data_IF_385217483578
#
_entry.id   IF_385217483578
#
_cell.length_a   1.000
_cell.length_b   1.000
_cell.length_c   1.000
_cell.angle_alpha   90.00
_cell.angle_beta   90.00
_cell.angle_gamma   90.00
#
_symmetry.space_group_name_H-M   'P 1'
#
loop_
_entity.id
_entity.type
_entity.pdbx_description
1 polymer ?
#
# COMPACT_ATOMS: atom_id res chain seq x y z
N UNK A 1 33.23 32.48 57.44
CA UNK A 1 33.41 31.42 57.13
C UNK A 1 31.94 31.04 56.14
N UNK A 2 32.13 30.86 55.04
CA UNK A 2 31.39 30.61 53.70
C UNK A 2 29.72 29.90 53.92
N UNK A 3 28.66 30.68 53.60
CA UNK A 3 27.71 29.90 53.08
C UNK A 3 27.68 29.39 51.51
N UNK A 4 27.94 28.15 51.84
CA UNK A 4 28.03 27.21 50.70
C UNK A 4 26.32 27.71 49.95
N UNK A 5 26.40 27.76 48.38
CA UNK A 5 25.69 28.22 47.46
C UNK A 5 25.41 26.82 46.54
N UNK A 6 24.29 25.97 47.23
CA UNK A 6 23.87 25.10 46.26
C UNK A 6 23.17 25.65 44.97
N UNK A 7 24.18 24.66 44.08
CA UNK A 7 23.69 24.73 42.87
C UNK A 7 22.80 23.52 42.01
N UNK A 8 21.80 23.53 42.36
CA UNK A 8 20.57 22.83 41.75
C UNK A 8 20.49 23.09 40.26
N UNK A 9 21.66 21.63 39.81
CA UNK A 9 21.54 21.22 38.14
C UNK A 9 20.10 20.84 37.69
N UNK A 10 19.25 21.31 37.37
CA UNK A 10 18.11 20.75 36.73
C UNK A 10 18.76 20.05 35.44
N UNK A 11 18.99 18.76 35.40
CA UNK A 11 19.16 17.98 34.08
C UNK A 11 18.00 17.83 33.70
N UNK A 12 17.73 18.57 32.84
CA UNK A 12 16.09 18.71 31.22
C UNK A 12 16.51 17.32 30.88
N UNK A 13 16.01 16.34 31.41
CA UNK A 13 15.84 15.65 30.44
C UNK A 13 14.59 15.28 29.21
N UNK A 14 15.39 16.32 27.71
CA UNK A 14 14.96 16.35 26.58
C UNK A 14 14.14 14.66 26.64
N UNK A 15 12.99 13.79 27.00
CA UNK A 15 12.26 12.93 26.03
C UNK A 15 11.72 13.89 24.78
N UNK A 16 12.43 13.67 23.86
CA UNK A 16 12.39 13.57 22.63
C UNK A 16 10.93 12.61 22.18
N UNK A 17 9.61 13.54 22.66
CA UNK A 17 8.60 12.52 22.19
C UNK A 17 8.38 12.64 20.83
N UNK A 18 8.91 11.64 20.59
CA UNK A 18 9.04 11.28 18.89
C UNK A 18 7.74 11.32 18.66
N UNK A 19 6.72 12.21 18.00
CA UNK A 19 5.19 12.58 17.19
C UNK A 19 5.05 10.50 16.81
N UNK A 20 4.08 10.23 17.43
CA UNK A 20 3.23 9.15 16.27
C UNK A 20 3.29 9.60 14.88
N UNK A 21 3.31 8.60 14.11
CA UNK A 21 2.97 8.39 12.83
C UNK A 21 1.44 8.71 13.10
N UNK A 22 1.29 9.97 11.95
CA UNK A 22 -0.71 10.05 11.64
C UNK A 22 -0.49 10.08 9.99
N UNK A 23 -1.80 9.62 10.30
CA UNK A 23 -2.39 9.23 8.71
C UNK A 23 -3.42 10.51 7.93
N UNK A 24 -2.29 11.29 7.76
CA UNK A 24 -3.15 12.73 7.37
C UNK A 24 -2.86 12.95 6.10
N UNK A 25 -2.06 12.24 4.93
CA UNK A 25 -1.57 12.33 3.89
C UNK A 25 -2.03 11.55 3.35
N UNK A 26 -2.75 11.48 1.59
CA UNK A 26 -2.70 10.08 0.68
C UNK A 26 -1.44 10.70 -0.02
N UNK A 27 -0.66 9.95 -0.26
CA UNK A 27 0.37 9.92 -1.60
C UNK A 27 0.75 8.67 -2.27
N UNK A 28 1.08 8.95 -3.39
CA UNK A 28 1.59 7.32 -4.39
C UNK A 28 3.17 7.93 -5.06
N UNK A 29 3.93 6.62 -5.20
CA UNK A 29 4.83 6.58 -5.75
C UNK A 29 6.02 7.13 -4.96
N UNK A 30 6.58 6.20 -4.83
CA UNK A 30 8.17 6.52 -4.60
C UNK A 30 9.54 6.62 -5.56
N UNK A 31 10.10 7.75 -5.24
CA UNK A 31 11.24 8.19 -5.98
C UNK A 31 12.39 9.06 -5.29
N UNK A 32 13.48 9.43 -5.59
CA UNK A 32 14.60 9.85 -5.10
C UNK A 32 14.44 11.35 -5.54
N UNK A 33 13.91 12.10 -6.57
CA UNK A 33 13.77 13.39 -6.79
C UNK A 33 12.40 14.00 -6.06
N UNK A 34 12.64 14.62 -5.22
CA UNK A 34 11.50 15.50 -4.00
C UNK A 34 10.59 16.15 -4.72
N UNK A 35 11.47 16.74 -5.61
CA UNK A 35 10.81 17.76 -6.51
C UNK A 35 10.03 17.90 -7.48
N UNK A 36 10.31 16.53 -7.91
CA UNK A 36 9.32 15.85 -9.26
C UNK A 36 7.89 16.05 -8.57
N UNK A 37 7.00 16.45 -9.57
CA UNK A 37 5.46 16.06 -9.76
C UNK A 37 4.99 14.83 -9.43
N UNK A 38 5.66 13.97 -9.45
CA UNK A 38 5.33 12.63 -10.01
C UNK A 38 6.05 11.66 -8.78
N UNK A 39 6.43 12.06 -7.85
CA UNK A 39 7.35 11.60 -6.58
C UNK A 39 6.42 12.05 -5.32
N UNK A 40 5.69 10.99 -4.65
CA UNK A 40 4.97 11.30 -3.52
C UNK A 40 3.51 12.47 -4.03
N UNK A 41 3.25 12.18 -5.23
CA UNK A 41 2.45 12.71 -5.84
C UNK A 41 0.35 12.67 -5.03
N UNK A 42 0.03 13.34 -4.93
CA UNK A 42 -0.62 13.66 -3.62
C UNK A 42 -2.16 12.91 -4.63
N UNK A 43 -2.90 12.13 -3.79
CA UNK A 43 -4.30 12.12 -3.99
C UNK A 43 -5.17 13.02 -3.60
N UNK A 44 -6.47 12.80 -4.60
CA UNK A 44 -7.39 13.51 -3.40
C UNK A 44 -8.53 12.61 -2.15
N UNK A 45 -8.80 13.41 -1.59
CA UNK A 45 -9.69 12.37 -0.21
C UNK A 45 -10.84 12.84 -0.18
N UNK A 46 -11.40 13.42 -0.64
CA UNK A 46 -12.71 13.04 -0.85
C UNK A 46 -13.26 13.04 -2.56
N UNK A 47 -14.52 12.14 -2.74
CA UNK A 47 -15.52 12.27 -3.98
C UNK A 47 -15.31 13.80 -4.96
N UNK A 48 -15.72 14.81 -4.17
CA UNK A 48 -15.46 16.39 -4.81
C UNK A 48 -14.11 16.70 -4.99
N UNK A 49 -13.12 16.76 -4.24
CA UNK A 49 -11.80 16.24 -4.42
C UNK A 49 -11.28 15.61 -5.85
N UNK A 50 -11.46 14.36 -6.10
CA UNK A 50 -11.60 13.69 -6.82
C UNK A 50 -12.03 14.32 -8.25
N UNK A 51 -13.14 14.37 -8.25
CA UNK A 51 -14.15 14.75 -9.74
C UNK A 51 -13.29 16.53 -10.01
N UNK A 52 -12.95 17.49 -9.11
CA UNK A 52 -12.65 18.15 -9.54
C UNK A 52 -11.33 18.33 -10.17
N UNK A 53 -10.22 17.33 -9.98
CA UNK A 53 -9.22 16.66 -10.70
C UNK A 53 -9.12 15.92 -11.77
N UNK A 54 -10.47 15.36 -11.99
CA UNK A 54 -10.61 15.18 -13.26
C UNK A 54 -10.64 13.30 -13.44
N UNK A 55 -10.68 13.20 -11.71
CA UNK A 55 -11.26 11.71 -11.68
C UNK A 55 -12.70 11.18 -12.13
N UNK A 56 -12.85 10.21 -12.77
CA UNK A 56 -14.40 9.73 -13.34
C UNK A 56 -14.42 8.63 -12.75
N UNK A 57 -15.72 8.69 -12.02
CA UNK A 57 -16.74 7.27 -11.56
C UNK A 57 -16.84 5.78 -12.50
N UNK A 58 -15.96 5.19 -12.08
CA UNK A 58 -16.44 3.71 -12.29
C UNK A 58 -17.57 3.17 -12.25
N UNK A 59 -18.18 2.25 -13.11
CA UNK A 59 -19.36 2.00 -13.47
C UNK A 59 -19.09 0.88 -12.10
N UNK A 60 -20.67 0.12 -11.60
CA UNK A 60 -21.04 -0.13 -10.38
C UNK A 60 -21.47 0.72 -9.00
N UNK A 61 -22.05 -0.31 -7.99
CA UNK A 61 -22.72 0.49 -6.84
C UNK A 61 -21.26 -0.01 -5.60
N UNK A 62 -21.65 0.71 -4.83
CA UNK A 62 -20.60 0.94 -3.55
C UNK A 62 -20.84 -0.44 -3.39
N UNK A 63 -21.84 -1.74 -2.79
CA UNK A 63 -21.76 -2.41 -2.30
C UNK A 63 -22.52 -3.63 -3.32
N UNK A 64 -22.46 -5.44 -2.67
CA UNK A 64 -22.68 -6.18 -3.83
C UNK A 64 -21.79 -6.50 -5.09
N UNK A 65 -20.57 -6.09 -5.24
CA UNK A 65 -19.53 -7.00 -6.07
C UNK A 65 -18.61 -7.50 -5.43
N UNK A 66 -17.08 -7.73 -5.96
CA UNK A 66 -16.31 -7.81 -5.64
C UNK A 66 -15.59 -7.06 -4.76
N UNK A 67 -15.84 -5.74 -4.61
CA UNK A 67 -15.11 -4.46 -4.13
C UNK A 67 -16.33 -3.51 -3.35
N UNK A 68 -15.69 -2.66 -2.67
CA UNK A 68 -16.66 -1.91 -1.81
C UNK A 68 -16.10 -0.72 -1.78
N UNK A 69 -17.10 0.39 -1.80
CA UNK A 69 -17.10 1.80 -2.26
C UNK A 69 -17.14 2.29 -3.60
N UNK A 70 -17.13 3.57 -3.98
CA UNK A 70 -17.15 3.96 -4.97
C UNK A 70 -15.88 4.01 -5.41
N UNK A 71 -15.44 3.93 -6.79
CA UNK A 71 -14.58 3.84 -7.43
C UNK A 71 -14.28 4.90 -8.20
N UNK A 72 -13.05 5.22 -8.37
CA UNK A 72 -13.03 6.60 -9.06
C UNK A 72 -11.62 6.44 -9.88
N UNK A 73 -10.93 6.52 -11.19
CA UNK A 73 -9.91 6.56 -11.76
C UNK A 73 -9.72 7.61 -12.39
N UNK A 74 -8.31 8.28 -12.66
CA UNK A 74 -7.81 9.58 -13.82
C UNK A 74 -7.42 8.93 -14.83
N UNK A 75 -8.25 9.44 -16.40
CA UNK A 75 -7.72 9.26 -17.22
C UNK A 75 -7.88 7.72 -17.66
N UNK A 76 -7.44 7.06 -18.13
CA UNK A 76 -6.78 5.68 -18.29
C UNK A 76 -6.04 4.57 -17.56
N UNK A 77 -5.56 5.35 -16.09
CA UNK A 77 -4.58 4.96 -15.43
C UNK A 77 -4.96 3.91 -14.77
N UNK A 78 -5.20 2.87 -14.53
CA UNK A 78 -5.52 1.50 -13.60
C UNK A 78 -4.63 1.68 -12.74
N UNK A 79 -2.91 1.87 -12.47
CA UNK A 79 -2.51 1.62 -11.37
C UNK A 79 -3.14 2.48 -10.05
N UNK A 80 -3.63 3.54 -10.14
CA UNK A 80 -4.12 3.94 -8.73
C UNK A 80 -5.71 4.22 -8.80
N UNK A 81 -6.67 3.57 -8.87
CA UNK A 81 -7.94 3.70 -8.64
C UNK A 81 -8.54 3.81 -7.02
N UNK A 82 -8.88 5.05 -7.10
CA UNK A 82 -9.43 5.68 -5.44
C UNK A 82 -10.63 4.92 -5.03
N UNK A 83 -11.05 4.39 -3.70
CA UNK A 83 -12.26 4.16 -3.57
C UNK A 83 -12.72 5.28 -1.96
N UNK A 84 -14.14 5.74 -2.43
CA UNK A 84 -14.49 6.52 -0.92
C UNK A 84 -15.78 5.57 -0.93
N UNK A 85 -16.10 5.40 0.69
CA UNK A 85 -16.79 5.25 1.09
C UNK A 85 -18.33 6.16 1.00
N UNK A 86 -19.51 5.79 1.18
CA UNK A 86 -21.12 6.10 1.11
C UNK A 86 -21.04 7.33 1.66
N UNK A 87 -19.78 7.97 2.09
CA UNK A 87 -20.51 9.69 2.23
C UNK A 87 -19.18 10.57 1.23
N UNK A 88 -18.58 10.09 0.72
CA UNK A 88 -17.64 10.25 -0.64
C UNK A 88 -16.43 10.87 0.18
N UNK A 89 -15.90 9.93 1.51
CA UNK A 89 -13.98 9.89 2.28
C UNK A 89 -13.40 8.79 1.28
N UNK A 90 -12.43 8.88 1.88
CA UNK A 90 -11.14 7.92 0.98
C UNK A 90 -11.32 6.86 2.09
N UNK A 91 -11.74 6.03 1.29
CA UNK A 91 -11.73 4.07 2.29
C UNK A 91 -10.75 3.19 1.54
N UNK A 92 -10.29 3.37 0.35
CA UNK A 92 -9.28 2.70 0.34
C UNK A 92 -8.86 2.61 -1.01
N UNK A 93 -7.60 2.21 -2.16
CA UNK A 93 -7.45 2.00 -2.62
C UNK A 93 -6.82 0.98 -3.90
N UNK A 94 -6.74 1.02 -5.15
CA UNK A 94 -6.61 -0.56 -5.73
C UNK A 94 -5.18 -0.31 -6.94
N UNK A 95 -4.53 -0.90 -6.99
CA UNK A 95 -3.49 -1.35 -8.00
C UNK A 95 -3.88 -1.92 -9.42
N UNK A 96 -4.63 -1.50 -10.18
CA UNK A 96 -5.03 -2.60 -11.44
C UNK A 96 -3.89 -2.82 -12.52
N UNK A 97 -4.01 -3.61 -12.84
CA UNK A 97 -2.91 -4.24 -14.09
C UNK A 97 -4.06 -4.72 -15.37
N UNK A 98 -3.57 -4.34 -16.19
CA UNK A 98 -4.95 -4.90 -17.34
C UNK A 98 -4.18 -6.15 -17.40
N UNK A 99 -5.19 -7.14 -18.26
CA UNK A 99 -4.91 -7.78 -18.24
C UNK A 99 -4.13 -8.02 -19.52
N UNK A 100 -4.46 -7.63 -20.74
CA UNK A 100 -3.46 -7.74 -21.74
C UNK A 100 -1.79 -7.20 -21.18
N UNK A 101 -1.68 -6.25 -20.29
CA UNK A 101 -0.12 -6.31 -19.64
C UNK A 101 0.42 -7.32 -19.11
N UNK A 102 -0.36 -7.66 -18.19
CA UNK A 102 -0.69 -9.24 -17.52
C UNK A 102 0.29 -10.01 -18.35
N UNK A 103 -0.32 -10.56 -19.66
CA UNK A 103 -0.34 -11.70 -20.26
C UNK A 103 1.12 -11.16 -21.93
N UNK A 104 1.83 -10.25 -21.15
CA UNK A 104 2.45 -9.83 -22.45
C UNK A 104 3.35 -10.06 -21.35
N UNK A 105 4.13 -10.47 -20.04
CA UNK A 105 4.42 -10.48 -19.34
C UNK A 105 5.02 -12.36 -19.26
N UNK A 106 6.64 -12.91 -19.68
CA UNK A 106 7.03 -13.77 -19.69
C UNK A 106 6.83 -14.62 -18.30
N UNK A 107 5.93 -15.03 -18.32
CA UNK A 107 5.76 -15.89 -16.69
C UNK A 107 5.70 -17.50 -17.50
N UNK A 108 6.34 -18.47 -16.66
CA UNK A 108 6.32 -19.50 -16.92
C UNK A 108 4.29 -19.93 -16.87
N UNK A 109 3.87 -21.07 -18.40
CA UNK A 109 2.49 -21.16 -17.98
C UNK A 109 1.71 -21.07 -16.95
N UNK A 110 2.59 -22.43 -16.05
CA UNK A 110 2.09 -22.42 -14.60
C UNK A 110 2.29 -21.10 -13.44
N UNK A 111 3.10 -20.61 -13.60
CA UNK A 111 2.93 -18.96 -12.98
C UNK A 111 2.41 -18.26 -13.48
N UNK A 112 1.71 -17.98 -14.65
CA UNK A 112 0.85 -16.98 -15.17
C UNK A 112 -0.56 -17.41 -14.92
N UNK A 113 -0.76 -18.66 -15.06
CA UNK A 113 -1.96 -19.20 -14.50
C UNK A 113 -1.92 -19.32 -12.93
N UNK A 114 -1.29 -18.92 -11.59
CA UNK A 114 -1.23 -19.39 -10.39
C UNK A 114 -0.74 -17.57 -9.79
N UNK A 115 -0.31 -16.78 -10.22
CA UNK A 115 0.27 -15.16 -9.81
C UNK A 115 -0.89 -14.12 -9.82
N UNK A 116 -1.60 -14.54 -10.84
CA UNK A 116 -3.37 -13.67 -11.15
C UNK A 116 -4.13 -14.81 -10.54
N UNK A 117 -3.67 -16.26 -9.84
CA UNK A 117 -5.17 -16.59 -9.54
C UNK A 117 -4.73 -16.86 -7.66
N UNK A 118 -3.58 -16.16 -7.50
CA UNK A 118 -3.53 -15.62 -6.18
C UNK A 118 -4.78 -14.82 -5.46
N UNK A 119 -5.38 -15.25 -4.24
CA UNK A 119 -6.72 -14.68 -4.07
C UNK A 119 -6.60 -13.24 -3.62
N UNK A 120 -5.77 -12.65 -3.99
CA UNK A 120 -5.24 -11.26 -3.74
C UNK A 120 -5.71 -10.40 -5.05
N UNK A 121 -5.30 -11.15 -6.26
CA UNK A 121 -6.03 -10.39 -7.74
C UNK A 121 -7.44 -10.94 -7.83
N UNK A 122 -8.35 -9.89 -8.03
CA UNK A 122 -9.70 -9.75 -8.35
C UNK A 122 -9.75 -9.13 -9.85
N UNK A 123 -10.12 -9.89 -10.66
CA UNK A 123 -10.12 -9.43 -11.73
C UNK A 123 -12.19 -8.65 -12.48
N UNK A 124 -12.23 -7.56 -12.66
CA UNK A 124 -13.39 -7.63 -12.94
C UNK A 124 -13.06 -6.40 -14.48
N UNK A 125 -14.27 -6.10 -14.89
CA UNK A 125 -13.80 -5.29 -16.08
C UNK A 125 -14.46 -3.60 -15.61
N UNK A 126 -13.40 -2.55 -16.66
CA UNK A 126 -13.49 -1.40 -16.58
C UNK A 126 -13.73 -1.03 -18.05
N UNK A 127 -14.25 0.30 -17.97
CA UNK A 127 -14.64 0.98 -19.32
C UNK A 127 -15.85 0.02 -20.32
N UNK A 128 -16.92 -0.27 -19.72
CA UNK A 128 -17.74 -1.68 -20.80
C UNK A 128 -16.92 -3.20 -20.56
N UNK A 129 -15.90 -3.46 -20.73
CA UNK A 129 -14.99 -4.30 -21.63
C UNK A 129 -13.58 -4.80 -20.95
N UNK A 130 -13.00 -3.57 -20.58
CA UNK A 130 -11.05 -4.16 -20.58
C UNK A 130 -11.11 -4.38 -19.04
N UNK A 131 -10.89 -6.42 -19.17
CA UNK A 131 -10.03 -6.77 -18.10
C UNK A 131 -9.47 -5.92 -17.40
N UNK A 132 -9.28 -6.05 -15.91
CA UNK A 132 -8.18 -5.79 -14.92
C UNK A 132 -7.78 -6.67 -14.21
N UNK A 133 -6.90 -6.77 -13.92
CA UNK A 133 -6.75 -7.66 -12.22
C UNK A 133 -6.47 -6.51 -11.13
N UNK A 134 -6.88 -6.65 -10.00
CA UNK A 134 -7.29 -5.37 -8.99
C UNK A 134 -6.46 -6.31 -7.82
N UNK A 135 -5.66 -5.36 -7.24
CA UNK A 135 -5.20 -5.47 -5.55
C UNK A 135 -5.65 -4.51 -5.44
N UNK A 136 -6.68 -4.90 -3.96
CA UNK A 136 -7.09 -3.93 -3.17
C UNK A 136 -6.81 -3.70 -1.27
N UNK A 137 -6.57 -2.60 -1.20
CA UNK A 137 -6.34 -2.41 0.03
C UNK A 137 -7.35 -1.32 0.61
N UNK A 138 -7.93 -1.36 1.85
CA UNK A 138 -8.94 -0.28 2.52
C UNK A 138 -8.14 -0.01 4.05
N UNK A 139 -8.57 1.30 4.02
CA UNK A 139 -7.87 2.26 4.96
C UNK A 139 -8.74 2.37 6.32
N UNK A 140 -9.99 1.16 5.99
CA UNK A 140 -10.99 1.38 7.29
C UNK A 140 -11.50 0.32 7.20
N UNK A 141 -12.13 -0.21 8.36
CA UNK A 141 -12.83 -1.19 8.32
C UNK A 141 -13.89 -1.43 7.24
N UNK A 142 -13.96 -2.81 6.24
CA UNK A 142 -14.97 -2.82 5.12
C UNK A 142 -16.40 -2.72 5.50
N UNK A 143 -16.16 -3.31 6.48
CA UNK A 143 -18.16 -3.21 7.02
C UNK A 143 -18.61 -2.10 7.00
N UNK A 144 -18.09 -0.53 7.00
CA UNK A 144 -18.65 0.43 7.43
C UNK A 144 -18.71 1.08 6.00
N UNK A 145 -17.46 0.61 5.20
CA UNK A 145 -17.45 1.39 3.12
C UNK A 145 -18.92 1.66 3.02
N UNK A 146 -19.65 1.30 2.90
CA UNK A 146 -20.99 0.68 2.23
C UNK A 146 -22.29 0.80 2.79
N UNK A 147 -22.10 0.97 4.18
CA UNK A 147 -23.63 0.74 5.56
C UNK A 147 -23.23 2.23 6.22
N UNK A 148 -23.70 3.28 5.67
CA UNK A 148 -23.09 4.44 6.35
C UNK A 148 -22.56 5.56 6.02
N UNK A 149 -20.98 4.48 5.68
CA UNK A 149 -19.29 5.26 5.56
C UNK A 149 -19.51 5.92 6.80
N UNK A 150 -18.27 7.09 6.70
CA UNK A 150 -17.58 8.05 7.88
C UNK A 150 -18.37 8.89 7.86
N UNK A 151 -18.96 9.73 9.08
CA UNK A 151 -19.15 11.24 9.02
C UNK A 151 -17.73 12.01 8.80
N UNK A 152 -18.51 13.31 8.75
CA UNK A 152 -17.58 14.57 8.92
C UNK A 152 -16.65 14.21 9.77
N UNK A 153 -17.06 14.10 10.87
CA UNK A 153 -16.35 13.97 12.01
C UNK A 153 -15.11 13.16 12.53
N UNK A 154 -15.69 11.86 11.90
CA UNK A 154 -15.30 10.46 11.97
C UNK A 154 -13.86 11.24 11.16
N UNK A 155 -14.25 11.06 9.84
CA UNK A 155 -13.09 11.68 9.36
C UNK A 155 -11.76 12.50 9.24
N UNK A 156 -12.21 13.74 10.02
CA UNK A 156 -11.49 14.69 10.90
C UNK A 156 -10.75 14.02 12.00
N UNK A 157 -11.22 13.36 12.72
CA UNK A 157 -10.65 12.62 13.84
C UNK A 157 -9.39 11.43 12.52
N UNK A 158 -10.11 10.91 12.54
CA UNK A 158 -8.82 9.87 12.10
C UNK A 158 -8.69 9.67 10.41
N UNK A 159 -8.21 10.97 10.25
CA UNK A 159 -7.72 11.00 8.56
C UNK A 159 -8.46 10.12 7.68
N UNK A 160 -6.86 9.48 6.46
CA UNK A 160 -7.10 8.38 6.10
C UNK A 160 -7.77 7.39 6.15
N UNK A 161 -7.38 6.88 7.29
CA UNK A 161 -8.28 5.69 8.26
C UNK A 161 -7.29 5.38 9.65
N UNK A 162 -7.85 4.34 10.18
CA UNK A 162 -7.77 3.55 11.12
C UNK A 162 -6.92 2.50 11.25
N UNK A 163 -7.32 1.65 9.86
CA UNK A 163 -6.89 0.25 9.86
C UNK A 163 -6.90 0.06 8.43
N UNK A 164 -5.61 -1.73 7.84
CA UNK A 164 -5.34 -1.85 6.75
C UNK A 164 -5.75 -3.07 6.76
N UNK A 165 -6.75 -2.94 5.61
CA UNK A 165 -7.10 -4.43 5.20
C UNK A 165 -6.52 -4.72 3.87
N UNK A 166 -6.09 -5.65 3.54
CA UNK A 166 -5.53 -6.29 2.17
C UNK A 166 -6.46 -7.30 1.76
N UNK A 167 -7.44 -6.88 0.47
CA UNK A 167 -8.26 -8.56 0.31
C UNK A 167 -7.18 -9.09 -0.26
N UNK A 168 -8.41 -10.49 0.27
CA UNK A 168 -7.55 -12.02 -0.12
C UNK A 168 -8.63 -12.66 -0.64
N UNK A 169 -9.26 -12.12 -1.40
CA UNK A 169 -10.82 -12.95 -1.68
C UNK A 169 -11.80 -12.02 -2.73
N UNK A 170 -12.82 -13.08 -3.05
CA UNK A 170 -13.68 -11.88 -3.91
C UNK A 170 -15.03 -11.16 -2.43
N UNK A 171 -14.97 -11.15 -1.23
CA UNK A 171 -15.46 -10.70 -0.19
C UNK A 171 -14.63 -10.34 0.52
N UNK A 172 -14.65 -8.91 0.44
CA UNK A 172 -13.47 -7.74 1.18
C UNK A 172 -14.09 -7.84 2.53
N UNK A 173 -15.32 -8.47 3.24
CA UNK A 173 -15.95 -8.34 4.46
C UNK A 173 -14.94 -9.42 5.18
N UNK A 174 -14.85 -10.67 4.41
CA UNK A 174 -15.01 -12.01 5.19
C UNK A 174 -13.66 -12.37 4.84
N UNK A 175 -12.61 -11.96 3.48
CA UNK A 175 -11.32 -12.72 3.20
C UNK A 175 -10.64 -10.98 2.58
N UNK A 176 -10.11 -10.56 3.51
CA UNK A 176 -9.09 -10.01 4.01
C UNK A 176 -7.66 -10.57 5.30
N UNK A 177 -6.89 -9.48 4.88
CA UNK A 177 -5.55 -10.01 5.70
C UNK A 177 -5.56 -8.60 6.45
N UNK A 178 -6.24 -8.63 7.90
CA UNK A 178 -5.51 -7.20 8.82
C UNK A 178 -4.38 -7.29 9.19
N UNK A 179 -4.04 -6.07 8.64
CA UNK A 179 -2.52 -5.73 9.07
C UNK A 179 -2.19 -4.94 10.59
N UNK A 180 -1.65 -5.62 11.60
CA UNK A 180 -1.57 -4.68 12.52
C UNK A 180 -1.08 -3.48 12.68
N UNK A 181 -1.52 -2.28 13.48
CA UNK A 181 -1.08 -1.37 13.41
C UNK A 181 0.19 -0.52 13.83
N UNK A 182 0.92 -1.46 14.91
CA UNK A 182 1.80 -1.17 15.41
C UNK A 182 2.84 -2.21 15.53
N UNK A 183 4.11 -2.16 15.25
CA UNK A 183 4.96 -3.60 14.86
C UNK A 183 5.61 -4.45 15.81
N UNK A 184 5.26 -3.37 17.28
CA UNK A 184 5.00 -4.36 18.35
C UNK A 184 3.67 -5.52 18.41
N UNK A 185 2.95 -5.89 17.79
CA UNK A 185 1.63 -6.05 17.10
C UNK A 185 1.91 -7.59 16.44
N UNK A 186 3.15 -7.19 15.58
CA UNK A 186 3.67 -8.22 14.85
C UNK A 186 4.16 -9.95 15.19
N UNK A 187 4.49 -9.80 16.08
CA UNK A 187 5.55 -11.12 16.91
C UNK A 187 4.72 -12.91 16.66
N UNK A 188 3.23 -12.75 16.48
CA UNK A 188 2.43 -13.56 16.47
C UNK A 188 2.07 -13.75 14.97
N UNK A 189 2.48 -13.26 14.27
CA UNK A 189 1.70 -12.80 12.91
C UNK A 189 2.31 -13.71 11.86
N UNK A 190 2.01 -13.30 10.42
CA UNK A 190 2.53 -13.75 9.47
C UNK A 190 3.25 -13.13 8.54
N UNK A 191 3.70 -11.69 9.60
CA UNK A 191 4.20 -10.54 8.37
C UNK A 191 5.99 -11.00 9.03
N UNK A 192 6.67 -11.19 8.50
CA UNK A 192 8.14 -11.20 8.41
C UNK A 192 8.83 -10.01 8.08
N UNK A 193 9.59 -9.39 8.83
CA UNK A 193 10.43 -8.68 8.63
C UNK A 193 11.60 -8.69 7.55
N UNK A 194 11.57 -7.81 7.01
CA UNK A 194 12.33 -7.43 5.83
C UNK A 194 13.48 -6.78 6.16
N UNK A 195 13.64 -5.75 4.97
CA UNK A 195 14.35 -4.56 5.08
C UNK A 195 14.17 -3.24 5.27
N UNK A 196 14.98 -2.60 5.84
CA UNK A 196 14.81 -0.87 5.93
C UNK A 196 15.19 -0.29 4.77
N UNK A 197 14.86 0.58 4.02
CA UNK A 197 14.51 1.28 2.73
C UNK A 197 14.49 2.90 3.76
N UNK A 198 15.57 3.64 3.51
CA UNK A 198 15.56 4.80 4.08
C UNK A 198 14.62 5.46 3.21
N UNK A 199 13.63 6.40 3.36
CA UNK A 199 12.49 6.99 2.51
C UNK A 199 11.47 5.86 2.16
N UNK A 200 11.34 4.91 2.98
CA UNK A 200 10.47 3.93 2.78
C UNK A 200 10.20 3.64 4.30
N UNK A 201 10.77 2.84 5.03
CA UNK A 201 10.35 2.47 5.88
C UNK A 201 11.16 0.88 6.12
N UNK A 202 10.54 0.49 7.72
CA UNK A 202 11.04 -1.21 7.42
C UNK A 202 9.84 -2.14 6.73
N UNK A 203 9.84 -2.26 5.53
CA UNK A 203 9.31 -3.28 5.17
C UNK A 203 9.20 -4.81 5.52
N UNK A 204 7.87 -4.92 6.02
CA UNK A 204 7.43 -6.62 6.37
C UNK A 204 6.47 -6.92 4.84
N UNK A 205 6.78 -8.69 4.92
CA UNK A 205 6.42 -9.19 3.98
C UNK A 205 5.41 -10.49 4.59
N UNK A 206 4.47 -10.68 3.88
CA UNK A 206 3.71 -12.18 4.36
C UNK A 206 3.70 -13.23 4.19
N UNK A 207 4.12 -14.27 4.89
CA UNK A 207 4.34 -15.71 4.78
C UNK A 207 5.95 -15.83 4.09
N UNK A 208 6.71 -14.79 3.60
CA UNK A 208 7.63 -14.95 2.94
C UNK A 208 8.99 -16.23 3.91
N UNK A 209 9.77 -16.85 3.10
CA UNK A 209 10.45 -17.74 3.64
C UNK A 209 11.52 -18.14 2.16
N UNK A 210 12.60 -18.47 3.13
CA UNK A 210 14.38 -19.34 1.82
C UNK A 210 13.29 -19.87 0.35
N UNK A 211 12.25 -20.59 0.89
CA UNK A 211 12.35 -22.01 -0.04
C UNK A 211 10.70 -21.95 -0.26
N UNK A 212 9.53 -20.85 -0.46
CA UNK A 212 8.48 -20.42 -0.86
C UNK A 212 8.62 -20.98 -2.27
N UNK A 213 7.47 -21.19 -3.02
CA UNK A 213 7.11 -20.92 -4.30
C UNK A 213 6.59 -19.32 -4.44
N UNK A 214 7.32 -19.00 -5.59
CA UNK A 214 6.61 -17.76 -5.87
C UNK A 214 5.16 -17.49 -6.01
N UNK A 215 4.23 -18.78 -6.43
CA UNK A 215 2.91 -18.93 -6.61
C UNK A 215 2.32 -18.60 -5.18
N UNK A 216 3.16 -18.63 -4.37
CA UNK A 216 2.55 -18.42 -2.78
C UNK A 216 2.57 -16.87 -2.17
N UNK A 217 3.18 -16.19 -3.11
CA UNK A 217 3.71 -14.68 -2.92
C UNK A 217 2.44 -13.99 -2.87
N UNK A 218 2.03 -13.01 -1.88
CA UNK A 218 1.09 -12.25 -1.26
C UNK A 218 1.90 -10.54 -1.64
N UNK A 219 0.69 -10.39 -2.68
CA UNK A 219 1.69 -9.05 -3.21
C UNK A 219 1.33 -7.76 -2.85
N UNK A 220 2.02 -7.67 -1.75
CA UNK A 220 1.85 -6.43 -0.43
C UNK A 220 2.75 -6.92 0.16
N UNK A 221 3.50 -5.16 0.63
CA UNK A 221 4.52 -4.96 1.67
C UNK A 221 3.47 -4.44 2.46
N UNK A 222 3.87 -3.93 3.75
CA UNK A 222 3.48 -3.85 4.89
C UNK A 222 4.98 -2.36 5.63
N UNK A 223 4.57 -1.18 5.58
CA UNK A 223 5.78 -0.60 6.02
C UNK A 223 5.62 0.38 7.03
N UNK A 224 6.16 -0.27 8.11
CA UNK A 224 6.65 0.89 9.61
C UNK A 224 7.42 1.79 9.74
N UNK A 225 7.22 2.74 10.03
CA UNK A 225 8.47 3.66 10.78
C UNK A 225 7.81 4.27 11.95
N UNK A 226 9.01 3.95 13.21
CA UNK A 226 8.61 4.50 14.49
C UNK A 226 7.88 3.24 15.39
N UNK A 227 7.71 1.94 14.61
CA UNK A 227 6.49 1.09 15.20
C UNK A 227 5.19 1.59 15.23
N UNK A 228 4.94 2.12 13.99
CA UNK A 228 3.55 2.33 13.20
C UNK A 228 2.85 2.34 11.84
N UNK A 229 2.45 1.36 11.34
CA UNK A 229 2.38 1.80 9.51
C UNK A 229 2.26 2.77 9.29
N UNK A 230 3.01 3.54 8.29
CA UNK A 230 2.98 4.16 7.75
C UNK A 230 2.98 4.63 5.72
N UNK A 231 2.65 3.50 5.13
CA UNK A 231 2.98 3.11 4.07
C UNK A 231 2.60 1.80 3.74
N UNK A 232 2.36 1.31 2.63
CA UNK A 232 2.45 0.41 1.96
C UNK A 232 2.74 0.31 0.90
N UNK A 233 3.18 -0.95 0.07
CA UNK A 233 3.39 -0.83 -1.22
C UNK A 233 2.45 -2.24 -2.28
N UNK A 234 1.62 -2.09 -3.35
CA UNK A 234 1.43 -3.26 -4.17
C UNK A 234 2.81 -3.48 -4.77
N UNK A 235 2.99 -5.13 -4.91
CA UNK A 235 3.64 -5.65 -5.33
C UNK A 235 3.62 -6.82 -6.25
N UNK A 236 3.82 -6.50 -7.65
CA UNK A 236 3.98 -7.27 -8.53
C UNK A 236 5.46 -7.99 -9.76
N UNK A 237 5.15 -9.06 -9.92
CA UNK A 237 5.89 -9.24 -10.56
C UNK A 237 5.87 -9.26 -12.29
N UNK A 238 6.63 -8.60 -12.98
CA UNK A 238 6.69 -7.96 -14.55
C UNK A 238 6.97 -6.43 -14.69
N UNK A 239 7.31 -5.90 -15.63
CA UNK A 239 7.79 -4.58 -15.93
C UNK A 239 6.43 -3.93 -16.15
N UNK A 240 5.70 -3.39 -15.41
CA UNK A 240 4.32 -2.58 -16.31
C UNK A 240 4.97 -1.10 -16.11
N UNK A 241 4.51 -0.75 -17.44
CA UNK A 241 5.01 1.02 -17.60
C UNK A 241 3.98 1.54 -18.88
N UNK A 242 2.60 0.96 -18.34
CA UNK A 242 1.84 1.62 -18.96
C UNK A 242 1.19 2.79 -18.06
N UNK A 243 1.53 2.69 -16.71
CA UNK A 243 1.75 4.30 -15.94
C UNK A 243 2.80 4.21 -15.18
N UNK A 244 3.09 5.74 -15.02
CA UNK A 244 4.59 6.12 -14.61
C UNK A 244 4.85 6.48 -13.34
N UNK A 245 3.40 5.53 -12.33
CA UNK A 245 2.94 5.43 -10.41
C UNK A 245 4.09 4.31 -10.41
N UNK A 246 4.23 3.25 -11.25
CA UNK A 246 5.25 2.46 -11.02
C UNK A 246 6.57 2.58 -10.40
N UNK A 247 7.31 1.71 -9.79
CA UNK A 247 8.80 1.64 -9.61
C UNK A 247 8.92 0.49 -9.87
N UNK A 248 10.01 0.38 -10.53
CA UNK A 248 11.06 -0.53 -11.08
C UNK A 248 12.38 -0.79 -10.49
N UNK A 249 12.61 -1.88 -9.24
CA UNK A 249 13.14 -2.20 -8.58
C UNK A 249 14.54 -2.89 -9.85
N UNK A 250 15.95 -2.92 -9.20
CA UNK A 250 16.53 -3.55 -9.57
C UNK A 250 16.85 -5.03 -9.43
N UNK A 251 16.64 -6.38 -9.85
CA UNK A 251 17.17 -7.28 -8.92
C UNK A 251 17.81 -7.43 -8.07
N UNK A 252 19.17 -6.90 -8.38
CA UNK A 252 20.12 -6.67 -7.17
C UNK A 252 19.49 -5.88 -5.91
N UNK A 253 18.77 -4.53 -5.92
CA UNK A 253 17.49 -4.24 -5.24
C UNK A 253 16.60 -4.89 -4.26
N UNK A 254 16.26 -6.12 -4.56
CA UNK A 254 15.35 -6.85 -3.56
C UNK A 254 15.90 -7.15 -2.11
N UNK A 255 17.07 -7.55 -2.56
CA UNK A 255 18.02 -7.52 -1.18
C UNK A 255 17.80 -6.15 -0.23
N UNK A 256 17.64 -5.08 -0.49
CA UNK A 256 17.18 -3.95 0.00
C UNK A 256 15.80 -4.19 0.74
N UNK A 257 14.81 -4.61 0.75
CA UNK A 257 13.37 -4.77 0.82
C UNK A 257 13.18 -6.19 1.30
N UNK A 258 13.34 -7.16 1.18
CA UNK A 258 13.44 -8.33 1.51
C UNK A 258 14.10 -9.45 2.86
N UNK A 259 13.58 -9.90 3.63
CA UNK A 259 14.60 -10.45 4.89
C UNK A 259 15.66 -10.91 4.05
N UNK A 260 16.12 -11.59 4.93
CA UNK A 260 18.15 -12.27 4.46
C UNK A 260 18.06 -13.44 5.02
N UNK A 261 18.10 -14.84 4.20
CA UNK A 261 18.21 -14.73 2.92
C UNK A 261 16.78 -14.04 1.83
N UNK A 262 17.05 -13.67 0.80
CA UNK A 262 15.68 -13.47 0.05
C UNK A 262 15.26 -14.86 -0.48
N UNK A 263 14.32 -15.16 -0.71
CA UNK A 263 13.38 -16.20 -1.61
C UNK A 263 13.77 -16.41 -2.81
N UNK A 264 14.57 -17.68 -3.22
CA UNK A 264 15.22 -17.94 -4.27
C UNK A 264 14.15 -17.44 -5.27
N UNK A 265 12.75 -17.69 -4.88
CA UNK A 265 11.76 -17.84 -5.81
C UNK A 265 11.95 -16.43 -7.05
N UNK A 266 11.86 -15.60 -5.62
CA UNK A 266 11.78 -14.07 -6.09
C UNK A 266 12.81 -13.76 -7.56
N UNK A 267 14.30 -13.69 -7.49
CA UNK A 267 15.13 -13.48 -8.29
C UNK A 267 14.57 -14.36 -9.75
N UNK A 268 14.61 -15.50 -9.51
CA UNK A 268 13.96 -16.61 -10.78
C UNK A 268 12.81 -15.80 -11.49
N UNK A 269 11.90 -15.83 -10.55
CA UNK A 269 10.73 -15.09 -11.33
C UNK A 269 10.90 -13.53 -11.85
N UNK A 270 11.39 -12.77 -11.42
CA UNK A 270 12.08 -11.97 -11.57
C UNK A 270 12.71 -11.69 -12.91
N UNK A 271 13.59 -12.77 -13.25
CA UNK A 271 14.22 -13.08 -14.02
C UNK A 271 13.43 -12.92 -15.51
N UNK A 272 12.20 -14.05 -15.33
CA UNK A 272 11.37 -14.77 -16.12
C UNK A 272 10.38 -13.25 -16.70
N UNK A 273 10.03 -12.81 -15.50
CA UNK A 273 8.46 -11.52 -15.94
C UNK A 273 9.79 -10.39 -16.56
N UNK A 274 10.99 -10.46 -16.52
CA UNK A 274 11.47 -9.03 -17.24
C UNK A 274 11.49 -8.29 -16.07
N UNK A 275 11.45 -8.78 -15.12
CA UNK A 275 11.17 -6.85 -13.68
C UNK A 275 10.30 -7.59 -12.70
N UNK A 276 10.50 -6.39 -11.74
CA UNK A 276 9.58 -6.44 -10.67
C UNK A 276 8.50 -4.64 -11.04
N UNK A 277 7.48 -4.48 -10.51
CA UNK A 277 6.42 -3.46 -10.65
C UNK A 277 6.01 -3.28 -9.09
N UNK A 278 6.25 -2.35 -8.42
CA UNK A 278 5.62 -1.46 -7.25
C UNK A 278 5.32 -0.65 -7.11
N UNK A 279 4.01 -0.22 -6.54
CA UNK A 279 3.42 0.94 -6.47
C UNK A 279 3.24 1.54 -4.81
N UNK A 280 3.81 2.27 -4.41
CA UNK A 280 4.48 2.64 -2.65
C UNK A 280 2.69 3.39 -2.50
N UNK A 281 2.18 3.42 -1.47
CA UNK A 281 1.08 4.34 -0.66
C UNK A 281 2.37 4.80 0.65
N UNK A 282 1.75 5.96 0.78
CA UNK A 282 2.23 6.79 1.94
C UNK A 282 1.14 7.71 2.22
N UNK A 283 0.97 7.54 3.94
CA UNK A 283 0.04 8.32 4.70
C UNK A 283 0.75 9.17 5.26
N UNK A 284 1.72 9.44 5.39
CA UNK A 284 2.75 10.50 6.16
C UNK A 284 2.82 11.71 5.12
N UNK A 285 2.32 12.94 6.00
CA UNK A 285 2.69 14.50 5.57
C UNK A 285 4.11 14.64 4.63
N UNK A 286 5.36 13.80 5.47
CA UNK A 286 6.95 14.27 4.74
C UNK A 286 7.33 12.84 4.58
N UNK A 287 6.41 12.39 3.65
CA UNK A 287 7.22 10.86 3.48
C UNK A 287 8.51 10.99 2.97
N UNK A 288 9.19 11.35 2.92
CA UNK A 288 10.70 11.91 2.37
C UNK A 288 11.82 11.91 3.57
N UNK A 289 10.72 11.59 4.90
CA UNK A 289 11.26 11.94 6.40
C UNK A 289 11.11 10.89 7.01
N UNK A 290 10.96 9.32 6.08
CA UNK A 290 10.33 8.40 6.76
C UNK A 290 12.02 7.85 6.80
N UNK A 291 12.61 6.92 7.99
CA UNK A 291 13.62 6.35 8.43
C UNK A 291 13.12 5.09 9.05
N UNK A 292 14.63 4.56 9.71
CA UNK A 292 14.46 3.57 10.80
C UNK A 292 15.71 4.07 11.56
#
# INVERSE_FOLDING_TARGET
MSPFAVLFAILGFFVLVQSEPTWQSFRVTWGLNVLSSRVFSKLPKTENEARSEGFVKLAGQCSGGKFLGKRYMKGLDTAAVLIYDENGYIAGIQNGIPKTDAERVNHTDFYRAKAFDSSAYQLDKILGEEEVYFLTAYFVDPNIICNGGRTKEQYEEQGIGTELHLQNGSDPIRNSVEVPLYEKDLEDTHWVKGRCFRTMGVHYWYKVHENMKCSDFFPFTVIYNRGKVTSFAFASFGKYEFSRRFEHPSSSSLSMFFPDPVPKCLYDEYDRSGGFSSMHVFFSIRPWNIFC
#
